data_IF_068764318379
#
_entry.id   IF_068764318379
#
_cell.length_a   1.000
_cell.length_b   1.000
_cell.length_c   1.000
_cell.angle_alpha   90.00
_cell.angle_beta   90.00
_cell.angle_gamma   90.00
#
_symmetry.space_group_name_H-M   'P 1'
#
loop_
_entity.id
_entity.type
_entity.pdbx_description
1 polymer ?
#
# COMPACT_ATOMS: atom_id res chain seq x y z
N UNK A 1 -7.92 15.76 -15.77
CA UNK A 1 -8.86 15.32 -14.63
C UNK A 1 -10.40 14.53 -15.43
N UNK A 2 -10.70 13.16 -14.82
CA UNK A 2 -11.78 12.67 -16.11
C UNK A 2 -12.79 12.80 -14.76
N UNK A 3 -14.09 12.51 -15.42
CA UNK A 3 -15.32 12.40 -14.62
C UNK A 3 -16.13 11.79 -14.39
N UNK A 4 -16.67 10.88 -13.69
CA UNK A 4 -17.23 9.51 -13.71
C UNK A 4 -18.54 9.48 -12.86
N UNK A 5 -19.86 10.15 -14.01
CA UNK A 5 -20.98 9.67 -13.42
C UNK A 5 -21.83 8.64 -13.03
N UNK A 6 -21.83 8.24 -11.73
CA UNK A 6 -22.80 7.48 -11.27
C UNK A 6 -24.21 7.80 -11.13
N UNK A 7 -24.77 7.11 -12.16
CA UNK A 7 -26.86 7.51 -12.02
C UNK A 7 -27.13 6.25 -11.31
N UNK A 8 -28.79 6.28 -10.95
CA UNK A 8 -29.36 5.60 -10.30
C UNK A 8 -30.45 5.26 -11.82
N UNK A 9 -30.62 4.27 -12.05
CA UNK A 9 -31.65 4.35 -13.22
C UNK A 9 -33.27 3.92 -12.52
N UNK A 10 -34.26 4.79 -13.46
CA UNK A 10 -35.39 4.91 -12.00
C UNK A 10 -36.36 3.97 -11.94
N UNK A 11 -36.28 2.95 -13.25
CA UNK A 11 -37.41 2.18 -13.14
C UNK A 11 -36.86 0.72 -12.53
N UNK A 12 -35.50 0.54 -12.79
CA UNK A 12 -35.31 -0.66 -12.32
C UNK A 12 -33.96 -0.98 -11.19
N UNK A 13 -34.30 0.39 -10.31
CA UNK A 13 -33.02 0.74 -9.16
C UNK A 13 -31.49 -0.10 -9.62
N UNK A 14 -31.24 0.78 -10.16
CA UNK A 14 -29.71 -0.03 -10.80
C UNK A 14 -28.70 1.14 -11.13
N UNK A 15 -27.44 0.84 -11.23
CA UNK A 15 -26.46 1.94 -11.35
C UNK A 15 -25.82 1.51 -12.53
N UNK A 16 -25.55 2.83 -13.15
CA UNK A 16 -24.66 2.95 -14.19
C UNK A 16 -23.66 4.15 -14.11
N UNK A 17 -22.81 4.28 -15.02
CA UNK A 17 -21.89 5.28 -15.43
C UNK A 17 -21.85 5.81 -16.57
N UNK A 18 -21.75 7.28 -16.68
CA UNK A 18 -21.36 7.91 -17.82
C UNK A 18 -20.71 8.94 -17.86
N UNK A 19 -19.43 9.47 -18.66
CA UNK A 19 -18.65 10.07 -19.02
C UNK A 19 -19.33 11.55 -19.01
N UNK A 20 -20.34 11.83 -19.51
CA UNK A 20 -21.30 13.12 -20.02
C UNK A 20 -22.51 12.82 -18.84
N UNK A 21 -22.44 14.08 -18.49
CA UNK A 21 -23.92 14.95 -17.25
C UNK A 21 -25.26 14.16 -17.89
N UNK A 22 -25.89 13.50 -17.48
CA UNK A 22 -27.41 13.56 -17.80
C UNK A 22 -28.55 13.46 -17.08
N UNK A 23 -29.39 14.54 -17.84
CA UNK A 23 -30.77 14.91 -16.99
C UNK A 23 -31.53 14.11 -16.38
N UNK A 24 -31.77 13.40 -17.26
CA UNK A 24 -33.05 12.51 -17.28
C UNK A 24 -32.79 10.82 -16.11
N UNK A 25 -31.40 11.22 -15.53
CA UNK A 25 -31.41 10.43 -14.34
C UNK A 25 -31.05 10.63 -13.04
N UNK A 26 -31.02 10.14 -12.21
CA UNK A 26 -31.07 10.67 -10.77
C UNK A 26 -29.59 10.53 -10.38
N UNK A 27 -28.78 11.44 -10.17
CA UNK A 27 -27.18 11.47 -10.00
C UNK A 27 -26.87 10.75 -8.28
N UNK A 28 -26.27 9.80 -8.05
CA UNK A 28 -26.21 9.31 -7.03
C UNK A 28 -24.40 9.89 -6.23
N UNK A 29 -23.81 9.91 -7.13
CA UNK A 29 -22.46 10.46 -7.14
C UNK A 29 -21.74 10.43 -8.04
N UNK A 30 -20.78 11.66 -8.20
CA UNK A 30 -19.76 11.70 -8.84
C UNK A 30 -18.30 11.34 -8.57
N UNK A 31 -17.45 10.86 -9.22
CA UNK A 31 -16.16 10.52 -9.14
C UNK A 31 -15.08 11.53 -9.58
N UNK A 32 -14.15 12.13 -9.31
CA UNK A 32 -13.44 13.20 -10.10
C UNK A 32 -11.94 12.14 -9.90
N UNK A 33 -11.59 12.00 -10.75
CA UNK A 33 -9.72 11.41 -10.97
C UNK A 33 -8.93 12.29 -11.52
N UNK A 34 -8.02 12.74 -10.79
CA UNK A 34 -7.33 13.68 -11.24
C UNK A 34 -5.72 13.01 -11.43
N UNK A 35 -4.73 13.32 -12.18
CA UNK A 35 -3.15 12.92 -11.96
C UNK A 35 -2.58 14.38 -10.80
N UNK A 36 -1.81 13.77 -10.01
CA UNK A 36 -1.26 14.68 -9.17
C UNK A 36 -0.60 15.91 -9.82
N UNK A 37 0.34 15.12 -11.12
CA UNK A 37 0.99 16.36 -11.89
C UNK A 37 -0.01 17.59 -12.25
N UNK A 38 -1.47 17.25 -12.71
CA UNK A 38 -2.30 18.83 -12.95
C UNK A 38 -2.10 19.11 -12.17
N UNK A 39 -2.13 18.49 -10.31
CA UNK A 39 -2.38 19.80 -9.26
C UNK A 39 -0.57 20.42 -8.96
N UNK A 40 0.52 19.31 -8.91
CA UNK A 40 1.66 20.15 -8.54
C UNK A 40 1.95 21.42 -9.82
N UNK A 41 1.47 20.95 -11.22
CA UNK A 41 2.09 22.02 -12.31
C UNK A 41 0.80 23.33 -12.01
N UNK A 42 -0.65 23.07 -11.88
CA UNK A 42 -1.87 24.43 -12.06
C UNK A 42 -2.51 24.20 -10.93
N UNK A 43 -1.32 24.13 -9.52
CA UNK A 43 -2.39 24.16 -8.24
C UNK A 43 -3.90 25.27 -8.03
N UNK A 44 -3.52 26.22 -8.52
CA UNK A 44 -4.87 27.80 -8.65
C UNK A 44 -5.96 26.91 -9.48
N UNK A 45 -5.45 26.58 -10.80
CA UNK A 45 -6.69 26.22 -11.58
C UNK A 45 -7.20 24.80 -11.38
N UNK A 46 -5.89 24.05 -10.70
CA UNK A 46 -6.76 22.64 -10.27
C UNK A 46 -8.00 22.92 -9.00
N UNK A 47 -7.82 23.54 -8.20
CA UNK A 47 -8.64 23.65 -6.75
C UNK A 47 -9.80 24.61 -7.73
N UNK A 48 -9.33 25.49 -8.53
CA UNK A 48 -10.77 25.96 -9.48
C UNK A 48 -12.04 25.31 -9.44
N UNK A 49 -11.19 24.07 -10.52
CA UNK A 49 -11.84 22.91 -11.32
C UNK A 49 -12.53 22.30 -10.11
N UNK A 50 -11.82 21.88 -9.27
CA UNK A 50 -12.47 21.10 -8.08
C UNK A 50 -13.67 21.77 -7.58
N UNK A 51 -13.57 23.14 -7.09
CA UNK A 51 -14.38 23.69 -6.51
C UNK A 51 -16.21 23.79 -7.97
N UNK A 52 -15.69 23.92 -8.96
CA UNK A 52 -16.44 24.28 -10.08
C UNK A 52 -17.08 23.10 -9.68
N UNK A 53 -16.79 21.48 -9.70
CA UNK A 53 -17.13 20.14 -10.11
C UNK A 53 -17.86 19.81 -9.06
N UNK A 54 -17.48 20.40 -7.56
CA UNK A 54 -17.61 19.66 -6.37
C UNK A 54 -18.52 20.56 -5.18
N UNK A 55 -17.96 21.87 -5.36
CA UNK A 55 -18.51 23.33 -4.72
C UNK A 55 -17.53 23.14 -3.32
N UNK A 56 -16.68 21.97 -3.43
CA UNK A 56 -15.55 22.04 -2.21
C UNK A 56 -14.48 22.70 -2.56
N UNK A 57 -13.85 23.41 -1.25
CA UNK A 57 -12.73 24.27 -1.00
C UNK A 57 -12.09 23.71 0.10
N UNK A 58 -10.83 23.02 -0.40
CA UNK A 58 -9.78 22.55 0.34
C UNK A 58 -8.89 23.12 1.36
N UNK A 59 -8.96 22.60 2.05
CA UNK A 59 -8.07 23.35 3.19
C UNK A 59 -6.12 23.86 2.71
N UNK A 60 -5.66 25.09 3.54
CA UNK A 60 -4.10 25.10 3.11
C UNK A 60 -3.41 23.51 3.07
N UNK A 61 -3.61 23.31 4.54
CA UNK A 61 -3.14 22.35 4.94
C UNK A 61 -3.31 20.79 4.16
N UNK A 62 -4.00 20.81 3.67
CA UNK A 62 -5.01 19.30 3.57
C UNK A 62 -4.35 19.34 1.69
N UNK A 63 -4.05 20.49 1.15
CA UNK A 63 -3.29 21.10 0.06
C UNK A 63 -2.22 21.12 -0.33
N UNK A 64 -1.43 20.94 0.95
CA UNK A 64 -0.31 20.70 0.62
C UNK A 64 0.32 18.83 1.26
N UNK A 65 -0.73 18.40 2.10
CA UNK A 65 -0.37 16.70 2.44
C UNK A 65 -0.41 16.57 0.83
N UNK A 66 -1.61 17.02 -0.26
CA UNK A 66 -1.90 16.13 -1.34
C UNK A 66 -0.86 16.56 -2.46
N UNK A 67 0.52 17.77 -2.04
CA UNK A 67 1.34 18.06 -2.81
C UNK A 67 2.36 17.28 -2.29
N UNK A 68 2.78 16.73 -1.08
CA UNK A 68 3.55 16.33 -0.41
C UNK A 68 3.48 14.74 -1.36
N UNK A 69 4.94 14.62 -1.60
CA UNK A 69 5.17 13.00 -2.25
C UNK A 69 5.76 12.10 -0.97
N UNK A 70 6.31 12.97 0.47
CA UNK A 70 6.80 11.66 1.50
C UNK A 70 5.66 11.70 2.48
N UNK A 71 4.25 12.30 2.09
CA UNK A 71 3.44 12.42 3.29
C UNK A 71 3.02 10.80 3.22
N UNK A 72 3.13 10.29 5.20
CA UNK A 72 2.27 9.54 5.45
C UNK A 72 0.83 9.19 5.18
N UNK A 73 0.84 7.82 5.36
CA UNK A 73 -0.88 7.45 5.25
C UNK A 73 -1.22 7.96 6.37
N UNK A 74 -2.31 9.07 6.29
CA UNK A 74 -3.52 10.10 7.34
C UNK A 74 -4.64 9.93 6.67
N UNK A 75 -5.91 10.17 7.88
CA UNK A 75 -6.83 10.18 7.41
C UNK A 75 -7.06 11.62 8.55
N UNK A 76 -8.03 12.75 8.19
CA UNK A 76 -8.59 13.85 8.55
C UNK A 76 -10.05 14.10 7.91
N UNK A 77 -10.48 14.38 8.97
CA UNK A 77 -12.24 14.85 8.63
C UNK A 77 -12.45 15.71 9.28
N UNK A 78 -12.80 17.35 8.34
CA UNK A 78 -13.28 18.37 8.53
C UNK A 78 -14.94 18.29 8.35
N UNK A 79 -15.83 19.44 8.38
CA UNK A 79 -16.94 19.31 8.26
C UNK A 79 -17.59 19.68 7.15
N UNK A 80 -17.02 19.60 5.99
CA UNK A 80 -17.60 19.44 4.73
C UNK A 80 -16.68 18.56 3.73
N UNK A 81 -15.89 17.85 4.40
CA UNK A 81 -15.19 16.62 3.20
C UNK A 81 -13.96 16.06 4.61
N UNK A 82 -14.02 14.36 4.28
CA UNK A 82 -12.73 13.85 4.68
C UNK A 82 -11.86 13.47 3.68
N UNK A 83 -10.60 13.76 4.38
CA UNK A 83 -9.48 14.07 3.55
C UNK A 83 -8.45 12.46 3.74
N UNK A 84 -8.13 11.64 2.87
CA UNK A 84 -7.45 10.12 3.09
C UNK A 84 -6.09 10.44 1.71
N UNK A 85 -5.19 9.75 2.71
CA UNK A 85 -3.78 9.88 1.90
C UNK A 85 -3.56 8.36 2.09
N UNK A 86 -3.35 7.92 1.44
CA UNK A 86 -2.78 6.84 1.01
C UNK A 86 -1.86 5.93 0.44
N UNK A 87 -0.74 5.20 0.64
CA UNK A 87 0.14 4.68 -0.09
C UNK A 87 0.42 3.94 -0.17
N UNK A 88 0.85 3.43 -1.78
CA UNK A 88 1.14 1.76 -2.16
C UNK A 88 2.18 1.89 -2.40
N UNK A 89 2.48 0.17 -2.47
CA UNK A 89 3.69 -0.15 -3.04
C UNK A 89 3.97 -0.06 -4.39
N UNK A 90 4.98 0.49 -4.50
CA UNK A 90 5.32 0.43 -6.34
C UNK A 90 5.33 -1.23 -6.89
N UNK A 91 5.03 -1.85 -7.56
CA UNK A 91 5.06 -2.82 -8.23
C UNK A 91 5.95 -3.20 -9.25
N UNK A 92 6.65 -3.81 -9.82
CA UNK A 92 7.49 -3.70 -11.31
C UNK A 92 6.62 -3.79 -12.25
N UNK A 93 5.18 -4.11 -12.17
CA UNK A 93 4.49 -3.79 -13.37
C UNK A 93 3.54 -2.09 -13.34
N UNK A 94 4.05 -1.53 -12.33
CA UNK A 94 3.67 -0.48 -12.59
C UNK A 94 4.08 0.55 -13.29
N UNK A 95 4.18 1.75 -14.35
CA UNK A 95 4.58 2.05 -15.09
C UNK A 95 5.51 3.43 -14.41
N UNK A 96 5.08 4.05 -13.54
CA UNK A 96 5.66 4.48 -12.21
C UNK A 96 7.13 3.97 -12.32
N UNK A 97 7.09 3.19 -12.47
CA UNK A 97 8.90 2.26 -12.13
C UNK A 97 9.60 2.72 -13.04
N UNK A 98 9.28 2.81 -13.80
CA UNK A 98 10.00 3.07 -15.58
C UNK A 98 10.69 4.99 -15.61
N UNK A 99 9.76 5.69 -14.60
CA UNK A 99 10.02 6.99 -14.51
C UNK A 99 11.73 7.34 -14.10
N UNK A 100 12.58 7.51 -14.71
CA UNK A 100 13.98 7.69 -14.10
C UNK A 100 14.50 8.31 -12.84
N UNK A 101 13.35 9.52 -12.78
CA UNK A 101 12.97 10.41 -11.38
C UNK A 101 12.67 10.05 -10.58
N UNK A 102 12.30 8.75 -9.98
CA UNK A 102 11.42 7.47 -8.84
C UNK A 102 12.79 6.72 -8.76
N UNK A 103 13.78 6.67 -9.49
CA UNK A 103 15.03 5.73 -9.20
C UNK A 103 16.35 6.50 -8.28
N UNK A 104 16.15 7.83 -8.62
CA UNK A 104 17.23 8.76 -8.53
C UNK A 104 17.13 9.46 -6.64
N UNK A 105 15.88 9.50 -6.19
CA UNK A 105 15.69 10.05 -4.83
C UNK A 105 15.77 8.60 -3.60
N UNK A 106 15.91 7.41 -4.30
CA UNK A 106 15.80 6.13 -3.00
C UNK A 106 16.44 5.14 -3.76
N UNK A 107 17.42 5.00 -3.78
CA UNK A 107 18.07 4.09 -4.04
C UNK A 107 17.66 2.57 -3.47
N UNK A 108 16.45 2.36 -3.14
CA UNK A 108 15.86 0.33 -2.51
C UNK A 108 16.76 0.18 -3.64
N UNK A 109 17.60 -0.51 -2.55
CA UNK A 109 18.60 -1.71 -3.53
C UNK A 109 17.53 -3.10 -3.99
N UNK A 110 16.41 -2.96 -3.64
CA UNK A 110 15.29 -3.89 -3.91
C UNK A 110 13.75 -3.20 -4.71
N UNK A 111 14.00 -1.50 -5.14
CA UNK A 111 13.05 -1.49 -5.84
C UNK A 111 11.31 -1.57 -4.97
N UNK A 112 11.68 -1.54 -3.57
CA UNK A 112 10.43 -1.19 -2.24
C UNK A 112 9.96 0.49 -2.91
N UNK A 113 9.73 0.90 -3.61
CA UNK A 113 9.66 2.70 -3.68
C UNK A 113 7.74 2.39 -3.44
N UNK A 114 7.48 3.48 -2.94
CA UNK A 114 5.85 3.69 -2.50
C UNK A 114 5.67 4.99 -3.07
N UNK A 115 4.19 5.24 -3.69
CA UNK A 115 3.71 6.39 -3.99
C UNK A 115 2.30 6.75 -3.04
N UNK A 116 2.26 7.89 -2.71
CA UNK A 116 0.61 8.48 -1.82
C UNK A 116 -0.52 8.81 -2.97
N UNK A 117 -1.62 8.54 -2.45
CA UNK A 117 -2.93 8.45 -3.20
C UNK A 117 -3.58 9.39 -2.68
N UNK A 118 -4.20 10.37 -2.66
CA UNK A 118 -4.88 11.43 -1.60
C UNK A 118 -6.54 11.01 -2.67
N UNK A 119 -7.55 10.83 -1.47
CA UNK A 119 -8.67 10.90 -1.55
C UNK A 119 -9.62 11.98 -1.05
N UNK A 120 -10.15 12.39 -1.42
CA UNK A 120 -11.21 13.63 -0.83
C UNK A 120 -12.87 13.01 -0.74
N UNK A 121 -13.44 13.21 0.27
CA UNK A 121 -14.53 12.23 0.10
C UNK A 121 -15.45 13.20 0.80
N UNK A 122 -16.93 13.37 -0.01
CA UNK A 122 -17.85 13.90 0.80
C UNK A 122 -19.01 13.08 0.72
N UNK A 123 -20.47 12.93 1.45
CA UNK A 123 -21.34 12.20 0.99
C UNK A 123 -22.06 11.93 -1.02
N UNK A 124 -21.35 12.93 -1.69
CA UNK A 124 -22.00 12.25 -3.18
C UNK A 124 -20.63 12.59 -3.84
N UNK A 125 -19.81 12.56 -3.13
CA UNK A 125 -18.33 13.33 -4.23
C UNK A 125 -17.50 12.41 -3.54
N UNK A 126 -16.51 11.94 -4.95
CA UNK A 126 -15.19 11.27 -4.48
C UNK A 126 -14.04 11.93 -5.17
N UNK A 127 -13.35 12.74 -4.83
CA UNK A 127 -11.63 12.59 -6.12
C UNK A 127 -10.83 12.49 -5.50
N UNK A 128 -10.16 12.00 -6.65
CA UNK A 128 -8.81 10.87 -6.32
C UNK A 128 -7.80 11.80 -6.89
N UNK A 129 -6.54 11.39 -6.29
CA UNK A 129 -5.63 12.36 -6.78
C UNK A 129 -4.06 11.09 -6.64
N UNK A 130 -4.19 11.29 -7.87
CA UNK A 130 -2.74 9.84 -8.08
C UNK A 130 -1.48 10.01 -8.83
N UNK A 131 -0.80 9.36 -9.26
CA UNK A 131 0.74 9.23 -9.78
C UNK A 131 -0.37 8.81 -10.84
N UNK A 132 0.62 9.10 -12.25
CA UNK A 132 0.71 8.33 -13.78
C UNK A 132 0.98 7.37 -14.21
N UNK A 133 0.23 5.76 -14.36
CA UNK A 133 1.06 4.35 -14.47
C UNK A 133 0.43 3.85 -13.01
N UNK A 134 0.01 4.17 -12.24
CA UNK A 134 -0.98 3.52 -10.74
C UNK A 134 -1.91 2.39 -11.47
N UNK A 135 -1.20 1.62 -11.50
CA UNK A 135 -2.20 0.18 -12.49
C UNK A 135 -2.82 -0.32 -11.97
N UNK A 136 -3.41 -0.45 -10.57
CA UNK A 136 -4.60 -0.52 -9.49
C UNK A 136 -5.82 0.10 -10.04
N UNK A 137 -5.22 1.31 -9.97
CA UNK A 137 -6.35 2.68 -10.37
C UNK A 137 -6.96 2.50 -12.02
N UNK A 138 -5.70 2.12 -12.66
CA UNK A 138 -6.11 2.30 -14.08
C UNK A 138 -6.50 1.06 -14.97
N UNK A 139 -6.63 -0.01 -13.98
CA UNK A 139 -7.20 -1.35 -14.07
C UNK A 139 -8.59 -1.10 -14.05
N UNK A 140 -8.89 -0.25 -12.79
CA UNK A 140 -10.30 0.03 -11.92
C UNK A 140 -10.75 0.99 -13.26
N UNK A 141 -10.03 1.47 -13.45
CA UNK A 141 -10.74 2.60 -15.04
C UNK A 141 -11.08 2.28 -16.31
N UNK A 142 -10.44 0.78 -16.84
CA UNK A 142 -10.52 0.27 -17.69
C UNK A 142 -12.01 -1.02 -17.36
N UNK A 143 -11.89 -1.55 -16.28
CA UNK A 143 -12.83 -2.36 -15.92
C UNK A 143 -14.11 -1.30 -16.32
N UNK A 144 -14.34 -0.30 -15.46
CA UNK A 144 -15.39 0.45 -15.54
C UNK A 144 -15.60 0.91 -17.20
N UNK A 145 -14.36 1.13 -18.02
CA UNK A 145 -14.79 1.71 -19.38
C UNK A 145 -15.82 0.10 -20.03
N UNK A 146 -14.81 -0.41 -19.52
CA UNK A 146 -15.84 -1.87 -20.74
C UNK A 146 -17.15 -2.37 -20.02
N UNK A 147 -17.49 -1.85 -19.10
CA UNK A 147 -18.64 -2.08 -17.98
C UNK A 147 -19.59 -0.64 -19.41
N UNK A 148 -19.01 0.73 -19.16
CA UNK A 148 -19.54 1.52 -20.00
C UNK A 148 -19.96 1.36 -21.27
N UNK A 149 -19.08 0.75 -21.88
CA UNK A 149 -19.57 -0.10 -23.57
C UNK A 149 -20.55 -1.23 -23.53
N UNK A 150 -21.69 -1.38 -22.75
CA UNK A 150 -22.33 -2.10 -22.33
C UNK A 150 -23.74 -1.66 -22.42
N UNK A 151 -25.00 -2.63 -22.77
CA UNK A 151 -26.48 -1.69 -22.41
C UNK A 151 -26.88 -1.02 -21.40
N UNK A 152 -27.22 -0.32 -20.90
CA UNK A 152 -27.52 0.00 -19.77
C UNK A 152 -28.22 -0.73 -18.57
N UNK A 153 -29.49 -2.06 -19.40
CA UNK A 153 -29.75 -2.78 -18.51
C UNK A 153 -28.71 -4.23 -18.04
N UNK A 154 -27.58 -3.91 -19.12
CA UNK A 154 -26.30 -5.39 -18.90
C UNK A 154 -25.76 -4.77 -17.82
N UNK A 155 -24.87 -3.18 -17.71
CA UNK A 155 -23.93 -2.77 -17.14
C UNK A 155 -24.43 -3.05 -15.40
N UNK A 156 -25.55 -3.46 -14.93
CA UNK A 156 -26.48 -3.77 -13.80
C UNK A 156 -26.30 -4.90 -13.52
N UNK A 157 -25.30 -6.01 -13.34
CA UNK A 157 -25.27 -7.18 -12.46
C UNK A 157 -25.21 -6.37 -10.65
N UNK A 158 -25.92 -6.80 -10.10
CA UNK A 158 -25.94 -6.47 -8.56
C UNK A 158 -24.28 -6.86 -8.26
N UNK A 159 -23.76 -5.71 -7.78
CA UNK A 159 -22.32 -5.72 -6.81
C UNK A 159 -21.08 -5.58 -7.52
N UNK A 160 -21.45 -5.00 -9.04
CA UNK A 160 -20.26 -4.63 -9.73
C UNK A 160 -20.00 -3.59 -9.62
N UNK A 161 -20.65 -2.45 -9.60
CA UNK A 161 -20.77 -0.96 -9.10
C UNK A 161 -20.41 -0.34 -7.96
N UNK A 162 -19.95 0.56 -7.69
CA UNK A 162 -20.04 1.29 -6.05
C UNK A 162 -21.26 1.49 -5.87
N UNK A 163 -22.14 2.01 -5.01
CA UNK A 163 -23.15 2.55 -4.76
C UNK A 163 -23.00 4.01 -3.70
N UNK A 164 -21.61 4.46 -3.66
CA UNK A 164 -21.47 5.52 -2.44
C UNK A 164 -20.06 5.56 -3.02
N UNK A 165 -19.34 7.42 -3.09
CA UNK A 165 -18.23 7.19 -2.49
C UNK A 165 -17.17 6.63 -2.05
N UNK A 166 -17.62 6.77 -0.38
CA UNK A 166 -16.82 5.47 0.55
C UNK A 166 -16.96 3.89 -0.17
N UNK A 167 -17.39 3.31 -0.65
CA UNK A 167 -17.46 1.95 -1.58
C UNK A 167 -16.65 2.17 -2.79
N UNK A 168 -16.66 3.26 -3.40
CA UNK A 168 -16.28 3.36 -4.49
C UNK A 168 -14.00 3.24 -3.39
N UNK A 169 -14.24 4.26 -2.88
CA UNK A 169 -12.86 4.58 -2.31
C UNK A 169 -11.91 3.21 -1.72
N UNK A 170 -12.73 2.52 -0.99
CA UNK A 170 -12.34 1.04 -0.47
C UNK A 170 -12.22 0.14 -1.30
N UNK A 171 -13.18 0.26 -2.66
CA UNK A 171 -12.67 -0.34 -3.83
C UNK A 171 -11.17 -0.46 -4.61
N UNK A 172 -10.92 0.77 -4.25
CA UNK A 172 -9.31 1.44 -5.02
C UNK A 172 -8.45 1.04 -4.32
N UNK A 173 -8.34 1.00 -2.56
CA UNK A 173 -7.69 0.82 -1.31
C UNK A 173 -8.01 -0.67 -1.61
N UNK A 174 -8.92 -1.84 -1.82
CA UNK A 174 -8.73 -2.87 -1.86
C UNK A 174 -7.86 -2.88 -3.32
N UNK A 175 -7.93 -2.95 -4.46
CA UNK A 175 -6.81 -2.47 -5.78
C UNK A 175 -5.43 -2.62 -5.32
N UNK A 176 -5.23 -1.27 -4.75
CA UNK A 176 -3.59 -1.13 -4.26
C UNK A 176 -3.54 -1.96 -3.39
N UNK A 177 -3.91 -3.05 -2.37
CA UNK A 177 -3.29 -3.57 -1.35
C UNK A 177 -3.14 -4.67 -2.34
N UNK A 178 -3.98 -5.48 -2.92
CA UNK A 178 -4.02 -6.77 -3.60
C UNK A 178 -2.63 -6.94 -4.71
N UNK A 179 -2.15 -5.84 -4.60
CA UNK A 179 -0.74 -5.88 -5.60
C UNK A 179 0.28 -6.29 -4.28
N UNK A 180 0.24 -6.29 -2.99
CA UNK A 180 1.42 -6.71 -2.52
C UNK A 180 1.20 -8.41 -2.45
N UNK A 181 -0.19 -8.89 -2.71
CA UNK A 181 -0.55 -10.35 -2.59
C UNK A 181 0.64 -11.08 -4.08
N UNK A 182 1.09 -10.24 -4.73
CA UNK A 182 1.85 -10.43 -6.05
C UNK A 182 3.54 -10.79 -5.23
N UNK A 183 4.22 -9.69 -3.94
CA UNK A 183 5.14 -9.62 -3.68
C UNK A 183 5.61 -10.55 -2.78
N UNK A 184 4.33 -11.32 -2.30
CA UNK A 184 4.66 -12.24 -1.24
C UNK A 184 5.75 -13.75 -1.39
N UNK A 185 5.57 -13.89 -2.83
CA UNK A 185 6.32 -15.13 -2.94
C UNK A 185 7.78 -14.70 -3.60
N UNK A 186 7.83 -13.35 -3.84
CA UNK A 186 9.55 -13.00 -4.48
C UNK A 186 10.37 -12.70 -2.80
N UNK A 187 9.59 -12.05 -2.01
CA UNK A 187 10.11 -11.84 -0.66
C UNK A 187 10.44 -13.24 0.15
N UNK A 188 9.57 -13.80 -0.24
CA UNK A 188 9.87 -15.70 0.81
C UNK A 188 11.26 -15.82 0.09
N UNK A 189 11.22 -16.02 -1.58
CA UNK A 189 12.23 -16.15 -2.26
C UNK A 189 13.83 -15.79 -1.90
N UNK A 190 13.58 -14.61 -1.32
CA UNK A 190 14.62 -14.00 -1.15
C UNK A 190 15.25 -14.10 0.39
N UNK A 191 14.56 -14.26 0.98
CA UNK A 191 14.67 -14.70 2.70
C UNK A 191 15.20 -16.49 2.55
N UNK A 192 14.87 -17.16 1.39
CA UNK A 192 15.55 -18.43 1.19
C UNK A 192 16.56 -18.58 0.90
N UNK A 193 16.80 -17.81 -0.19
CA UNK A 193 17.73 -17.15 -0.70
C UNK A 193 19.32 -17.05 0.43
N UNK A 194 19.01 -16.15 1.46
CA UNK A 194 19.95 -15.35 2.34
C UNK A 194 20.16 -16.35 3.57
N UNK A 195 18.90 -17.34 3.92
CA UNK A 195 19.62 -18.22 4.57
C UNK A 195 20.35 -19.27 3.94
N UNK A 196 19.78 -19.57 3.08
CA UNK A 196 21.22 -20.50 2.49
C UNK A 196 22.88 -20.31 2.08
N UNK A 197 22.39 -18.51 1.53
CA UNK A 197 24.28 -18.47 1.48
C UNK A 197 24.48 -18.36 3.35
N UNK A 198 23.96 -17.86 4.07
CA UNK A 198 24.43 -17.60 5.81
C UNK A 198 24.61 -18.72 6.64
N UNK A 199 23.99 -20.03 6.03
CA UNK A 199 23.61 -21.70 6.12
C UNK A 199 25.52 -22.51 5.42
N UNK A 200 25.07 -22.34 4.39
CA UNK A 200 26.14 -22.95 3.29
C UNK A 200 27.38 -22.63 2.93
N UNK A 201 27.55 -20.54 3.46
CA UNK A 201 28.74 -20.20 3.40
C UNK A 201 29.63 -20.34 4.35
N UNK A 202 31.15 -20.59 3.43
CA UNK A 202 32.33 -20.55 4.28
C UNK A 202 32.56 -19.85 4.84
N UNK A 203 33.40 -19.51 6.27
CA UNK A 203 34.09 -19.08 7.37
C UNK A 203 34.18 -16.94 7.33
N UNK A 204 33.45 -16.89 5.90
CA UNK A 204 33.81 -15.18 5.25
C UNK A 204 32.37 -15.21 4.42
N UNK A 205 31.02 -15.07 4.70
CA UNK A 205 29.75 -14.20 4.41
C UNK A 205 30.29 -12.45 4.69
N UNK A 206 30.22 -12.10 3.12
CA UNK A 206 30.82 -11.23 2.93
C UNK A 206 29.61 -10.05 2.49
N UNK A 207 28.08 -10.53 2.16
CA UNK A 207 27.09 -9.69 1.63
C UNK A 207 26.40 -9.17 2.67
N UNK A 208 27.37 -8.61 3.96
CA UNK A 208 26.55 -8.29 5.02
C UNK A 208 25.33 -6.33 4.60
N UNK A 209 26.45 -6.12 3.90
CA UNK A 209 25.60 -4.66 3.32
C UNK A 209 24.61 -5.16 2.74
N UNK A 210 24.56 -6.31 1.48
CA UNK A 210 22.94 -6.27 0.94
C UNK A 210 21.95 -7.37 1.65
N UNK A 211 22.34 -7.72 2.91
CA UNK A 211 21.45 -8.63 4.21
C UNK A 211 21.19 -6.85 4.51
N UNK A 212 21.77 -5.91 5.06
CA UNK A 212 20.95 -5.24 6.30
C UNK A 212 20.19 -4.48 5.41
N UNK A 213 20.43 -4.06 3.74
CA UNK A 213 19.31 -3.44 2.79
C UNK A 213 18.19 -4.22 2.87
N UNK A 214 18.36 -5.77 2.88
CA UNK A 214 17.07 -6.71 2.73
C UNK A 214 16.13 -6.24 4.02
N UNK A 215 16.95 -6.41 5.75
CA UNK A 215 16.29 -5.91 6.85
C UNK A 215 15.56 -4.79 6.89
N UNK A 216 16.03 -3.82 6.10
CA UNK A 216 15.54 -2.52 5.69
C UNK A 216 14.42 -2.63 5.08
N UNK A 217 14.13 -2.92 4.11
CA UNK A 217 13.33 -2.89 3.36
C UNK A 217 12.12 -3.65 4.22
N UNK A 218 11.99 -4.70 4.56
CA UNK A 218 11.15 -5.66 5.77
C UNK A 218 10.26 -4.35 6.23
N UNK A 219 11.44 -3.77 7.18
CA UNK A 219 11.20 -2.73 8.17
C UNK A 219 10.25 -1.66 7.08
N UNK A 220 10.44 -1.12 6.58
CA UNK A 220 9.56 -0.38 5.69
C UNK A 220 8.50 -0.77 5.33
N UNK A 221 8.11 -2.08 4.83
CA UNK A 221 7.13 -2.68 4.72
C UNK A 221 5.75 -2.60 5.60
N UNK A 222 6.97 -3.01 7.17
CA UNK A 222 5.58 -3.17 8.38
C UNK A 222 5.48 -2.30 8.53
N UNK A 223 6.67 -0.89 8.68
CA UNK A 223 5.67 0.44 9.06
C UNK A 223 5.02 1.16 7.79
N UNK A 224 5.04 0.83 6.90
CA UNK A 224 4.17 0.86 5.71
C UNK A 224 2.61 0.44 6.19
N UNK A 225 2.44 -0.89 6.54
CA UNK A 225 1.32 -1.41 6.91
C UNK A 225 0.92 -1.03 8.22
N UNK A 226 1.64 -0.91 9.43
CA UNK A 226 1.36 0.03 10.32
C UNK A 226 0.81 1.31 10.27
N UNK A 227 1.01 2.01 9.48
CA UNK A 227 0.20 3.54 8.97
C UNK A 227 -0.82 3.39 8.61
N UNK A 228 -0.87 2.10 7.17
CA UNK A 228 -2.39 1.97 6.57
C UNK A 228 -3.32 1.64 7.88
N UNK A 229 -2.98 0.43 8.69
CA UNK A 229 -3.68 0.11 9.56
C UNK A 229 -4.08 1.40 10.23
N UNK A 230 -3.93 2.01 11.06
CA UNK A 230 -4.03 2.91 11.50
C UNK A 230 -5.24 4.37 10.99
N UNK A 231 -4.23 4.83 9.81
CA UNK A 231 -5.49 5.49 8.69
C UNK A 231 -7.20 4.43 8.45
N UNK A 232 -6.53 3.29 8.35
CA UNK A 232 -7.86 2.61 8.04
C UNK A 232 -8.70 2.70 9.74
N UNK A 233 -8.28 2.62 10.57
CA UNK A 233 -8.83 2.20 11.68
C UNK A 233 -9.76 3.82 11.92
N UNK A 234 -8.86 4.85 11.66
CA UNK A 234 -9.91 6.14 12.02
C UNK A 234 -10.64 6.57 11.52
N UNK A 235 -10.60 5.70 9.47
CA UNK A 235 -11.54 5.99 8.36
C UNK A 235 -12.79 5.33 9.24
N UNK A 236 -12.63 3.85 9.43
CA UNK A 236 -13.85 3.27 10.13
C UNK A 236 -14.68 4.02 11.12
N UNK A 237 -13.71 4.46 12.44
CA UNK A 237 -14.20 5.09 13.13
C UNK A 237 -15.12 6.25 13.20
N UNK A 238 -14.80 7.57 12.46
CA UNK A 238 -15.23 8.27 11.57
C UNK A 238 -16.94 7.82 10.30
N UNK A 239 -16.83 6.77 10.06
CA UNK A 239 -17.99 6.25 9.69
C UNK A 239 -18.48 5.32 10.49
N UNK A 240 -17.88 5.09 11.73
CA UNK A 240 -19.42 4.50 12.95
C UNK A 240 -19.94 5.58 13.17
N UNK A 241 -19.30 6.70 13.78
CA UNK A 241 -19.97 7.72 14.08
C UNK A 241 -21.06 8.67 13.20
N UNK A 242 -20.27 8.09 11.96
CA UNK A 242 -21.79 9.15 11.17
C UNK A 242 -23.07 8.06 10.90
N UNK A 243 -22.57 6.86 11.49
CA UNK A 243 -23.74 5.50 11.50
C UNK A 243 -24.86 6.19 12.33
N UNK A 244 -24.44 6.99 13.49
CA UNK A 244 -25.77 7.19 14.29
C UNK A 244 -26.50 8.36 13.92
N UNK A 245 -25.89 9.17 12.90
CA UNK A 245 -26.61 10.19 12.37
C UNK A 245 -27.55 10.04 11.30
N UNK A 246 -27.50 8.65 10.61
CA UNK A 246 -28.26 8.51 9.79
C UNK A 246 -29.25 7.88 10.05
N UNK A 247 -30.35 8.52 9.62
CA UNK A 247 -31.82 8.18 9.36
C UNK A 247 -32.16 7.01 8.13
N UNK A 248 -32.64 6.10 8.57
CA UNK A 248 -33.26 5.19 7.13
C UNK A 248 -32.92 3.45 7.29
N UNK A 249 -33.33 2.76 7.06
CA UNK A 249 -33.27 0.96 6.83
C UNK A 249 -32.38 1.20 5.80
N UNK A 250 -32.42 1.27 4.54
CA UNK A 250 -31.51 1.38 2.97
C UNK A 250 -30.08 1.82 3.73
N UNK A 251 -30.04 3.06 4.25
CA UNK A 251 -28.69 3.94 4.53
C UNK A 251 -28.11 3.04 5.62
N UNK A 252 -28.76 2.23 6.59
CA UNK A 252 -27.95 1.55 7.57
C UNK A 252 -26.72 0.03 6.69
N UNK A 253 -28.06 -0.16 5.77
CA UNK A 253 -27.51 -1.67 5.04
C UNK A 253 -26.49 -1.25 4.36
N UNK A 254 -26.24 0.06 3.91
CA UNK A 254 -24.81 0.35 3.09
C UNK A 254 -23.79 0.33 4.01
N UNK A 255 -24.15 1.00 4.79
CA UNK A 255 -23.08 1.59 5.81
C UNK A 255 -22.30 -0.31 6.98
N UNK A 256 -23.33 -1.43 6.89
CA UNK A 256 -23.12 -2.37 7.42
C UNK A 256 -22.02 -3.09 6.22
N UNK A 257 -22.48 -2.78 5.17
CA UNK A 257 -21.50 -3.34 4.13
C UNK A 257 -20.20 -2.64 4.01
N UNK A 258 -20.05 -1.51 4.11
CA UNK A 258 -18.89 -0.64 4.05
C UNK A 258 -17.61 -1.20 5.31
N UNK A 259 -18.41 -1.15 6.68
CA UNK A 259 -17.59 -1.69 7.71
C UNK A 259 -17.62 -2.94 7.65
N UNK A 260 -17.98 -3.73 6.56
CA UNK A 260 -17.90 -5.25 6.49
C UNK A 260 -15.96 -5.27 5.42
N UNK A 261 -15.72 -4.56 4.58
CA UNK A 261 -15.50 -4.77 3.52
C UNK A 261 -13.84 -3.55 4.41
N UNK A 262 -14.23 -2.42 5.08
CA UNK A 262 -13.14 -1.97 5.48
C UNK A 262 -12.02 -2.67 6.88
N UNK A 263 -13.16 -3.82 7.42
CA UNK A 263 -12.61 -4.91 8.12
C UNK A 263 -11.52 -5.81 7.12
N UNK A 264 -12.19 -6.28 6.45
CA UNK A 264 -11.72 -6.75 5.07
C UNK A 264 -10.32 -6.83 4.23
N UNK A 265 -10.56 -5.34 4.41
CA UNK A 265 -9.49 -4.62 3.90
C UNK A 265 -8.24 -4.23 5.51
N UNK A 266 -8.34 -4.31 6.42
CA UNK A 266 -7.59 -4.07 7.65
C UNK A 266 -7.10 -5.37 7.50
N UNK A 267 -7.69 -6.44 7.52
CA UNK A 267 -7.36 -7.97 8.01
C UNK A 267 -6.26 -8.33 6.59
N UNK A 268 -6.48 -7.75 5.18
CA UNK A 268 -5.63 -8.16 4.57
C UNK A 268 -4.08 -7.30 4.38
N UNK A 269 -4.38 -6.21 4.86
CA UNK A 269 -2.95 -5.30 5.51
C UNK A 269 -2.25 -6.11 6.69
N UNK A 270 -3.29 -6.37 7.52
CA UNK A 270 -2.53 -7.14 9.01
C UNK A 270 -2.20 -8.49 8.30
N UNK A 271 -2.53 -9.41 7.49
CA UNK A 271 -1.73 -10.68 6.55
C UNK A 271 -0.43 -10.23 5.99
N UNK A 272 0.06 -8.80 5.64
CA UNK A 272 0.91 -8.64 4.70
C UNK A 272 2.01 -8.03 6.10
N UNK A 273 1.58 -7.98 6.71
CA UNK A 273 2.81 -7.09 7.85
C UNK A 273 2.87 -8.39 8.80
N UNK A 274 2.30 -9.09 9.22
CA UNK A 274 2.54 -10.69 9.78
C UNK A 274 3.30 -11.66 8.85
N UNK A 275 3.35 -11.52 7.64
CA UNK A 275 4.32 -12.09 6.29
C UNK A 275 5.48 -11.71 6.70
N UNK A 276 5.74 -10.11 6.33
CA UNK A 276 6.75 -9.41 6.48
C UNK A 276 7.51 -9.89 7.75
N UNK A 277 7.07 -9.65 9.17
CA UNK A 277 7.34 -9.86 10.18
C UNK A 277 8.32 -11.02 10.50
N UNK A 278 7.49 -12.12 10.11
CA UNK A 278 7.88 -13.64 9.91
C UNK A 278 9.08 -13.60 8.64
N UNK A 279 9.15 -13.31 7.81
CA UNK A 279 10.33 -13.14 7.10
C UNK A 279 11.68 -12.77 7.47
N UNK A 280 11.19 -11.16 7.92
CA UNK A 280 12.56 -10.54 8.70
C UNK A 280 12.96 -11.41 10.15
N UNK A 281 11.92 -12.04 11.00
CA UNK A 281 12.56 -13.12 12.15
C UNK A 281 13.25 -14.57 11.61
N UNK A 282 12.90 -14.50 10.58
CA UNK A 282 13.06 -16.12 9.60
C UNK A 282 14.92 -15.45 9.45
N UNK A 283 15.08 -14.11 8.85
CA UNK A 283 16.97 -14.17 8.33
C UNK A 283 17.00 -13.64 9.34
N UNK A 284 17.13 -13.03 10.89
CA UNK A 284 17.21 -12.65 12.05
C UNK A 284 18.05 -13.80 12.63
N UNK A 285 17.22 -15.35 12.75
CA UNK A 285 16.80 -16.52 13.17
C UNK A 285 18.40 -17.40 12.43
N UNK A 286 18.54 -16.65 10.81
CA UNK A 286 19.52 -17.41 10.34
C UNK A 286 20.94 -16.63 10.14
N UNK A 287 21.05 -15.53 10.96
CA UNK A 287 22.22 -14.59 11.37
C UNK A 287 22.86 -15.05 12.49
N UNK A 288 21.69 -15.31 13.62
CA UNK A 288 21.87 -15.92 14.89
C UNK A 288 22.62 -17.25 14.74
N UNK A 289 21.96 -18.43 13.97
CA UNK A 289 22.83 -19.59 13.56
C UNK A 289 24.19 -19.56 12.80
N UNK A 290 24.62 -18.40 12.25
CA UNK A 290 25.30 -17.99 10.87
C UNK A 290 26.73 -18.21 12.08
N UNK A 291 26.52 -17.22 12.89
CA UNK A 291 27.43 -16.82 14.03
C UNK A 291 27.46 -17.86 15.23
N UNK A 292 26.42 -18.26 15.67
CA UNK A 292 26.73 -19.74 16.43
C UNK A 292 27.64 -20.81 16.14
N UNK A 293 27.77 -20.94 14.65
CA UNK A 293 28.25 -21.73 13.82
C UNK A 293 29.60 -21.50 13.89
N UNK A 294 30.00 -20.17 13.66
CA UNK A 294 31.47 -19.66 13.61
C UNK A 294 31.82 -19.61 14.79
N UNK A 295 31.22 -19.15 16.16
CA UNK A 295 31.78 -19.26 17.51
C UNK A 295 32.13 -21.28 17.91
N UNK A 296 31.33 -21.80 17.17
CA UNK A 296 31.60 -22.93 17.74
C UNK A 296 33.02 -23.79 16.98
N UNK A 297 33.17 -23.23 15.78
CA UNK A 297 34.25 -23.53 15.01
C UNK A 297 35.47 -22.81 15.93
N UNK A 298 35.44 -21.88 15.99
CA UNK A 298 36.45 -20.88 16.89
C UNK A 298 37.20 -21.50 18.19
N UNK A 299 35.57 -22.46 19.18
CA UNK A 299 36.36 -22.91 20.20
C UNK A 299 36.75 -23.98 19.06
N UNK A 300 36.32 -25.13 18.36
CA UNK A 300 36.87 -26.35 18.02
C UNK A 300 38.48 -26.06 17.77
N UNK A 301 38.48 -24.90 16.78
CA UNK A 301 40.11 -24.67 16.33
C UNK A 301 40.86 -24.51 17.63
N UNK A 302 40.32 -23.62 19.02
CA UNK A 302 41.22 -23.46 20.02
C UNK A 302 41.41 -24.72 20.83
N UNK A 303 40.32 -25.47 20.37
CA UNK A 303 40.71 -27.03 21.24
C UNK A 303 41.66 -27.92 20.56
N UNK A 304 41.80 -27.39 19.26
CA UNK A 304 43.03 -28.00 18.57
C UNK A 304 44.45 -27.52 19.03
N UNK A 305 44.69 -26.68 18.80
CA UNK A 305 45.55 -25.17 19.35
C UNK A 305 45.96 -25.65 20.81
N UNK A 306 44.93 -25.90 21.53
CA UNK A 306 45.46 -25.92 22.82
C UNK A 306 46.33 -27.80 23.48
N UNK A 307 45.46 -28.57 22.26
CA UNK A 307 46.48 -30.06 22.86
C UNK A 307 47.46 -30.07 21.82
N UNK A 308 47.45 -29.47 20.63
CA UNK A 308 48.96 -29.47 19.79
C UNK A 308 50.09 -28.46 20.81
N UNK A 309 49.32 -27.04 21.67
CA UNK A 309 50.76 -26.91 22.45
C UNK A 309 50.99 -27.33 23.57
N UNK A 310 50.13 -27.96 24.27
CA UNK A 310 50.37 -29.04 25.58
C UNK A 310 51.14 -30.15 24.95
N UNK A 311 51.10 -30.72 23.50
CA UNK A 311 51.99 -31.85 23.55
C UNK A 311 53.28 -31.02 23.19
N UNK A 312 53.56 -29.97 22.86
CA UNK A 312 54.85 -29.32 21.25
C UNK A 312 55.34 -28.91 23.30
N UNK A 313 55.23 -27.76 24.10
CA UNK A 313 55.29 -27.03 25.19
C UNK A 313 56.71 -28.29 25.51
N UNK A 314 56.21 -29.11 26.31
CA UNK A 314 56.92 -30.21 27.05
C UNK A 314 57.96 -30.77 26.08
N UNK A 315 57.84 -30.97 24.93
CA UNK A 315 58.63 -31.27 24.01
C UNK A 315 60.15 -30.33 23.81
N UNK A 316 59.67 -28.80 23.64
CA UNK A 316 60.31 -28.06 23.23
C UNK A 316 61.42 -27.83 24.37
N UNK A 317 60.54 -28.02 25.63
CA UNK A 317 61.69 -27.90 26.65
C UNK A 317 63.00 -28.73 27.15
N UNK A 318 62.12 -30.20 26.53
CA UNK A 318 63.04 -30.77 26.67
C UNK A 318 64.37 -30.82 25.83
N UNK A 319 64.35 -30.17 24.37
CA UNK A 319 65.20 -30.30 23.38
C UNK A 319 65.43 -28.84 23.36
N UNK A 320 65.72 -27.91 23.92
CA UNK A 320 65.72 -26.47 24.07
C UNK A 320 66.51 -26.48 25.44
N UNK A 321 67.24 -27.19 26.18
CA UNK A 321 67.96 -27.94 27.19
C UNK A 321 69.46 -28.36 26.38
#
# INVERSE_FOLDING_TARGET
>A
MQLYYFYRHNSENTIFISVEQQTEHTLEFLWVDSLRQDLVNHTDSWQKNIYEHTGVVLNEFHMRDLLNIEHPCAFDSVEEYDLLVFRKLISPDDQIYESDNALESHESIFGLATTPMGFILTPNILVSVREQGNKAIESYIQRIQVIMGRPIAEQNKPRKLASTPADLCLRLLNSMIDGYLNLRTPLTRRVEYWQQQLLQGNRRFKQWHQLFHEDMAFQQIENLCEEQIETLQEFRDELVDNYHHVMGEHKHKNQDILLVRLNDLMSHVERVQKHTLRLRNAIQSAIDLHFSAIANQTNENMRILAIITAIFAPLTLLTGI
#
